data_IF_292686594818
#
_entry.id   IF_292686594818
#
_cell.length_a   1.000
_cell.length_b   1.000
_cell.length_c   1.000
_cell.angle_alpha   90.00
_cell.angle_beta   90.00
_cell.angle_gamma   90.00
#
_symmetry.space_group_name_H-M   'P 1'
#
loop_
_entity.id
_entity.type
_entity.pdbx_description
1 polymer ?
#
# COMPACT_ATOMS: atom_id res chain seq x y z
N UNK A 1 32.59 -5.55 0.05
CA UNK A 1 31.73 -4.91 -0.56
C UNK A 1 30.63 -6.63 -1.98
N UNK A 2 29.90 -6.99 -1.40
CA UNK A 2 29.14 -8.29 -2.57
C UNK A 2 28.85 -7.00 -3.72
N UNK A 3 29.61 -7.66 -4.56
CA UNK A 3 28.89 -7.62 -5.61
C UNK A 3 27.89 -8.74 -5.97
N UNK A 4 26.73 -8.07 -5.94
CA UNK A 4 25.43 -8.48 -7.26
C UNK A 4 25.66 -8.48 -8.67
N UNK A 5 25.95 -9.80 -8.87
CA UNK A 5 25.57 -10.21 -10.34
C UNK A 5 24.98 -9.44 -10.96
N UNK A 6 24.40 -9.30 -12.37
CA UNK A 6 23.25 -8.66 -13.22
C UNK A 6 22.35 -9.86 -13.12
N UNK A 7 21.87 -11.13 -12.96
CA UNK A 7 21.56 -11.97 -12.89
C UNK A 7 20.60 -11.84 -11.01
N UNK A 8 21.45 -11.77 -10.22
CA UNK A 8 21.18 -11.47 -9.00
C UNK A 8 20.05 -10.29 -8.87
N UNK A 9 20.70 -9.67 -8.97
CA UNK A 9 20.05 -8.23 -9.16
C UNK A 9 18.41 -8.29 -9.51
N UNK A 10 18.27 -8.70 -10.74
CA UNK A 10 16.72 -8.94 -11.31
C UNK A 10 16.03 -9.93 -10.75
N UNK A 11 16.48 -10.95 -10.04
CA UNK A 11 15.92 -11.99 -9.33
C UNK A 11 15.50 -10.78 -8.07
N UNK A 12 16.60 -10.03 -7.64
CA UNK A 12 16.24 -9.28 -6.32
C UNK A 12 14.87 -8.21 -6.09
N UNK A 13 15.17 -7.49 -7.60
CA UNK A 13 14.02 -6.90 -7.90
C UNK A 13 12.58 -7.39 -8.26
N UNK A 14 12.89 -8.56 -8.79
CA UNK A 14 11.04 -9.17 -9.00
C UNK A 14 10.59 -9.74 -7.76
N UNK A 15 11.55 -10.08 -7.08
CA UNK A 15 10.87 -10.61 -5.68
C UNK A 15 10.49 -8.80 -4.98
N UNK A 16 11.19 -7.64 -4.91
CA UNK A 16 10.33 -6.56 -4.51
C UNK A 16 9.08 -6.07 -5.28
N UNK A 17 9.32 -6.52 -6.48
CA UNK A 17 7.73 -5.98 -7.10
C UNK A 17 6.34 -6.74 -6.68
N UNK A 18 6.81 -7.91 -6.85
CA UNK A 18 6.22 -9.46 -6.15
C UNK A 18 5.62 -8.67 -4.72
N UNK A 19 6.32 -8.24 -4.06
CA UNK A 19 5.96 -7.62 -2.50
C UNK A 19 5.02 -6.46 -2.69
N UNK A 20 5.92 -5.76 -3.16
CA UNK A 20 4.89 -4.31 -3.77
C UNK A 20 3.34 -4.34 -3.97
N UNK A 21 3.32 -5.42 -4.80
CA UNK A 21 2.02 -5.78 -5.16
C UNK A 21 1.27 -6.57 -3.71
N UNK A 22 1.54 -7.64 -3.34
CA UNK A 22 1.01 -7.76 -2.07
C UNK A 22 0.87 -6.96 -1.04
N UNK A 23 1.59 -6.21 -1.01
CA UNK A 23 1.25 -4.51 -0.35
C UNK A 23 0.52 -3.83 -0.54
N UNK A 24 0.17 -3.59 -1.79
CA UNK A 24 -1.08 -2.67 -2.77
C UNK A 24 -1.94 -3.64 -2.05
N UNK A 25 -2.79 -4.79 -2.48
CA UNK A 25 -3.74 -5.46 -1.95
C UNK A 25 -4.21 -5.77 -0.79
N UNK A 26 -3.29 -5.66 0.13
CA UNK A 26 -3.52 -5.76 0.88
C UNK A 26 -3.88 -4.37 2.14
N UNK A 27 -3.55 -3.23 1.53
CA UNK A 27 -3.60 -1.72 2.14
C UNK A 27 -5.12 -1.49 0.95
N UNK A 28 -5.63 -1.72 0.06
CA UNK A 28 -6.87 -1.90 -0.50
C UNK A 28 -7.60 -2.17 0.19
N UNK A 29 -7.68 -3.26 0.58
CA UNK A 29 -9.14 -4.56 1.38
C UNK A 29 -8.98 -3.67 2.70
N UNK A 30 -7.94 -2.95 3.65
CA UNK A 30 -7.69 -2.61 4.67
C UNK A 30 -8.66 -0.92 4.77
N UNK A 31 -7.95 -0.35 3.56
CA UNK A 31 -8.06 0.76 3.13
C UNK A 31 -10.25 0.85 2.79
N UNK A 32 -10.61 -0.05 2.14
CA UNK A 32 -12.03 -0.19 2.07
C UNK A 32 -12.61 -0.84 3.36
N UNK A 33 -11.95 -1.32 4.20
CA UNK A 33 -12.73 -1.79 5.47
C UNK A 33 -13.06 -0.90 6.51
N UNK A 34 -11.59 0.04 6.88
CA UNK A 34 -11.56 1.39 7.44
C UNK A 34 -12.38 2.11 6.62
N UNK A 35 -12.57 2.60 5.54
CA UNK A 35 -13.67 3.63 5.33
C UNK A 35 -15.19 3.47 5.41
N UNK A 36 -15.49 2.10 5.29
CA UNK A 36 -16.80 1.64 5.40
C UNK A 36 -17.39 1.48 7.28
N UNK A 37 -16.16 1.40 8.19
CA UNK A 37 -16.85 1.41 8.95
C UNK A 37 -16.67 3.21 9.80
N UNK A 38 -15.45 3.69 9.27
CA UNK A 38 -15.63 5.05 9.37
C UNK A 38 -16.66 5.96 9.13
N UNK A 39 -17.62 5.00 7.61
CA UNK A 39 -18.72 6.03 7.29
C UNK A 39 -20.09 5.86 8.09
N UNK A 40 -20.18 4.71 8.79
CA UNK A 40 -21.23 3.78 9.78
C UNK A 40 -21.08 4.54 11.22
N UNK A 41 -19.27 4.50 11.47
CA UNK A 41 -19.09 5.42 12.51
C UNK A 41 -19.62 6.77 12.84
N UNK A 42 -19.35 7.51 11.39
CA UNK A 42 -19.82 9.24 11.28
C UNK A 42 -21.23 8.78 11.40
N UNK A 43 -22.49 7.93 10.98
CA UNK A 43 -23.39 7.80 11.35
C UNK A 43 -24.58 7.62 12.28
N UNK A 44 -23.64 6.77 13.29
CA UNK A 44 -24.17 6.66 14.27
C UNK A 44 -23.14 7.83 15.34
N UNK A 45 -23.00 9.24 15.03
CA UNK A 45 -22.58 10.15 16.13
C UNK A 45 -21.48 9.75 17.15
N UNK A 46 -20.75 8.53 17.05
CA UNK A 46 -19.75 8.01 17.30
C UNK A 46 -18.13 8.80 17.07
N UNK A 47 -18.39 9.65 17.43
CA UNK A 47 -17.22 11.08 16.51
C UNK A 47 -15.63 10.05 17.11
N UNK A 48 -14.75 9.58 17.93
CA UNK A 48 -14.18 8.88 18.30
C UNK A 48 -14.05 7.98 17.71
N UNK A 49 -14.50 7.07 17.36
CA UNK A 49 -14.58 6.10 16.65
C UNK A 49 -14.50 6.29 15.06
N UNK A 50 -14.94 7.33 14.50
CA UNK A 50 -14.62 7.71 12.78
C UNK A 50 -13.40 8.35 12.70
N UNK A 51 -13.01 9.30 14.02
CA UNK A 51 -11.98 9.79 13.61
C UNK A 51 -10.46 8.67 13.59
N UNK A 52 -11.10 7.44 14.32
CA UNK A 52 -9.60 6.30 14.59
C UNK A 52 -9.96 5.70 13.36
N UNK A 53 -11.13 5.54 12.77
CA UNK A 53 -10.59 4.79 11.53
C UNK A 53 -10.21 5.40 9.97
N UNK A 54 -10.72 6.81 10.07
CA UNK A 54 -10.00 8.43 9.39
C UNK A 54 -8.49 7.92 9.39
N UNK A 55 -7.94 7.57 10.58
CA UNK A 55 -6.42 7.52 10.98
C UNK A 55 -6.08 6.48 10.43
N UNK A 56 -6.74 4.97 9.96
CA UNK A 56 -6.19 3.81 9.39
C UNK A 56 -6.25 3.86 8.06
N UNK A 57 -7.13 4.95 7.98
CA UNK A 57 -7.25 4.74 6.04
C UNK A 57 -6.00 5.65 5.51
N UNK A 58 -6.05 6.94 6.24
CA UNK A 58 -4.36 7.62 6.19
C UNK A 58 -3.58 6.71 6.38
N UNK A 59 -3.32 5.75 7.41
CA UNK A 59 -2.17 5.02 6.76
C UNK A 59 -1.87 4.36 5.98
N UNK A 60 -3.40 3.17 5.46
CA UNK A 60 -3.15 2.79 4.47
C UNK A 60 -2.99 3.44 2.97
N UNK A 61 -3.40 4.88 3.02
CA UNK A 61 -2.89 5.44 1.85
C UNK A 61 -1.52 5.58 1.97
N UNK A 62 -0.92 5.94 2.82
CA UNK A 62 0.33 6.18 3.27
C UNK A 62 1.34 4.76 2.17
N UNK A 63 0.61 3.76 2.95
CA UNK A 63 1.89 2.44 2.25
C UNK A 63 1.20 2.30 0.54
N UNK A 64 -0.11 2.51 0.37
CA UNK A 64 -0.19 2.40 -0.98
C UNK A 64 -0.12 3.81 -2.22
N UNK A 65 0.44 4.90 -1.56
CA UNK A 65 1.18 5.81 -2.72
C UNK A 65 2.12 5.12 -2.63
N UNK A 66 3.30 4.77 -2.09
CA UNK A 66 4.75 4.70 -2.62
C UNK A 66 4.37 3.39 -3.06
N UNK A 67 4.06 2.13 -3.04
CA UNK A 67 3.85 0.79 -3.70
C UNK A 67 3.55 1.20 -4.84
N UNK A 68 2.40 2.21 -5.42
CA UNK A 68 1.87 2.67 -6.49
C UNK A 68 2.92 3.15 -7.12
N UNK A 69 3.29 4.14 -6.60
CA UNK A 69 4.47 5.06 -7.36
C UNK A 69 5.99 3.94 -7.73
N UNK A 70 6.25 3.04 -7.11
CA UNK A 70 7.33 1.98 -7.26
C UNK A 70 6.73 1.01 -8.42
N UNK A 71 5.64 0.46 -8.76
CA UNK A 71 4.88 -0.20 -9.58
C UNK A 71 5.13 0.75 -11.13
N UNK A 72 4.44 1.81 -10.79
CA UNK A 72 4.04 2.55 -12.48
C UNK A 72 5.95 3.00 -12.29
N UNK A 73 6.51 3.30 -11.41
CA UNK A 73 8.13 3.57 -11.95
C UNK A 73 8.51 2.51 -12.96
N UNK A 74 8.20 1.21 -12.51
CA UNK A 74 9.14 -0.08 -13.10
C UNK A 74 8.39 -0.53 -13.91
N UNK A 75 7.21 -0.18 -14.57
CA UNK A 75 6.64 -0.74 -15.73
C UNK A 75 6.25 0.57 -16.57
N UNK A 76 6.64 1.92 -16.16
CA UNK A 76 6.59 2.50 -17.29
C UNK A 76 8.13 3.16 -17.32
N UNK A 77 8.54 3.67 -16.79
CA UNK A 77 10.17 3.91 -16.76
C UNK A 77 11.42 2.82 -17.91
N UNK A 78 11.12 1.58 -17.50
CA UNK A 78 11.43 0.63 -17.94
C UNK A 78 11.52 0.24 -19.36
N UNK A 79 10.21 0.19 -20.15
CA UNK A 79 10.13 0.22 -21.10
C UNK A 79 10.68 1.29 -22.25
#
# INVERSE_FOLDING_TARGET
MVEFTGETRDRVTFYIDVMMFVIVAISLVFLVLHSYNAGYAAGEGTYINAQQEMMYMAACVAFLAPSMTWIFIRFFKRR
#
